data_IF_037676671813
#
_entry.id   IF_037676671813
#
_cell.length_a   1.000
_cell.length_b   1.000
_cell.length_c   1.000
_cell.angle_alpha   90.00
_cell.angle_beta   90.00
_cell.angle_gamma   90.00
#
_symmetry.space_group_name_H-M   'P 1'
#
loop_
_entity.id
_entity.type
_entity.pdbx_description
1 polymer ?
#
# COMPACT_ATOMS: atom_id res chain seq x y z
N UNK A 1 9.07 -6.37 15.42
CA UNK A 1 9.71 -7.23 14.77
C UNK A 1 8.93 -8.04 13.59
N UNK A 2 8.73 -7.23 12.25
CA UNK A 2 7.97 -8.31 11.63
C UNK A 2 8.98 -9.33 10.91
N UNK A 3 8.72 -10.62 10.65
CA UNK A 3 9.30 -12.07 10.40
C UNK A 3 9.93 -11.83 8.88
N UNK A 4 11.35 -12.44 8.92
CA UNK A 4 12.11 -11.49 7.64
C UNK A 4 11.28 -12.66 6.35
N UNK A 5 9.88 -13.65 6.42
CA UNK A 5 9.32 -14.29 5.51
C UNK A 5 8.03 -13.10 5.35
N UNK A 6 8.25 -12.69 6.23
CA UNK A 6 6.75 -11.39 5.79
C UNK A 6 7.18 -10.41 5.03
N UNK A 7 8.59 -9.83 4.79
CA UNK A 7 9.39 -9.04 4.21
C UNK A 7 9.62 -9.42 2.76
N UNK A 8 9.53 -10.65 2.88
CA UNK A 8 9.79 -10.91 1.21
C UNK A 8 8.44 -11.53 0.43
N UNK A 9 7.52 -12.10 1.66
CA UNK A 9 6.28 -12.07 0.87
C UNK A 9 5.46 -10.66 0.50
N UNK A 10 5.72 -9.51 1.09
CA UNK A 10 4.86 -8.38 0.97
C UNK A 10 5.97 -7.66 -0.40
N UNK A 11 7.47 -8.09 -0.69
CA UNK A 11 8.09 -7.13 -2.05
C UNK A 11 7.39 -8.58 -2.87
N UNK A 12 7.62 -9.41 -3.10
CA UNK A 12 6.71 -10.72 -4.39
C UNK A 12 5.82 -9.92 -4.88
N UNK A 13 4.39 -10.25 -3.42
CA UNK A 13 3.34 -9.25 -4.14
C UNK A 13 3.57 -7.51 -4.78
N UNK A 14 4.54 -7.01 -4.19
CA UNK A 14 5.08 -5.47 -4.58
C UNK A 14 5.12 -5.58 -6.25
N UNK A 15 5.82 -6.78 -6.40
CA UNK A 15 6.81 -6.68 -7.63
C UNK A 15 5.51 -7.40 -8.72
N UNK A 16 4.60 -8.05 -8.19
CA UNK A 16 3.66 -8.71 -9.36
C UNK A 16 2.42 -7.39 -9.51
N UNK A 17 2.04 -6.91 -8.55
CA UNK A 17 1.13 -6.16 -8.82
C UNK A 17 1.50 -4.55 -9.33
N UNK A 18 2.48 -4.40 -8.77
CA UNK A 18 2.97 -2.56 -9.05
C UNK A 18 4.70 -2.86 -10.22
N UNK A 19 4.35 -3.61 -11.35
CA UNK A 19 5.73 -3.49 -11.95
C UNK A 19 6.42 -1.82 -11.96
N UNK A 20 7.52 -2.21 -12.40
CA UNK A 20 8.22 -0.68 -12.36
C UNK A 20 8.38 -0.04 -11.41
N UNK A 21 7.43 -0.01 -10.24
CA UNK A 21 6.79 1.10 -9.16
C UNK A 21 7.21 -0.15 -7.84
N UNK A 22 8.12 -0.49 -7.48
CA UNK A 22 7.77 -1.47 -6.54
C UNK A 22 8.54 -0.53 -4.99
N UNK A 23 9.56 0.78 -5.37
CA UNK A 23 9.44 1.14 -4.14
C UNK A 23 8.32 2.01 -3.60
N UNK A 24 7.51 2.66 -4.98
CA UNK A 24 6.21 3.32 -4.63
C UNK A 24 5.45 2.39 -3.39
N UNK A 25 5.07 1.04 -3.86
CA UNK A 25 4.54 -0.23 -3.05
C UNK A 25 5.40 0.00 -1.74
N UNK A 26 6.26 -0.32 -1.64
CA UNK A 26 7.00 -0.41 -0.42
C UNK A 26 7.01 0.67 0.44
N UNK A 27 7.14 2.04 0.27
CA UNK A 27 6.80 3.00 0.78
C UNK A 27 5.32 3.27 1.46
N UNK A 28 4.46 2.61 0.48
CA UNK A 28 2.95 3.01 0.89
C UNK A 28 2.70 1.85 2.17
N UNK A 29 3.35 0.77 2.15
CA UNK A 29 3.25 -0.27 2.88
C UNK A 29 4.16 0.43 3.91
N UNK A 30 5.10 1.05 4.20
CA UNK A 30 5.93 0.84 4.86
C UNK A 30 5.04 2.23 5.88
N UNK A 31 4.88 3.19 5.55
CA UNK A 31 3.67 4.56 5.83
C UNK A 31 2.89 4.10 6.56
N UNK A 32 2.20 3.12 5.82
CA UNK A 32 0.54 2.35 6.11
C UNK A 32 0.49 1.64 7.50
N UNK A 33 1.69 1.12 7.97
CA UNK A 33 2.10 -0.02 9.01
C UNK A 33 2.98 0.75 9.99
N UNK A 34 3.24 1.81 10.29
CA UNK A 34 4.04 2.29 10.82
C UNK A 34 3.82 1.85 12.46
N UNK A 35 2.37 2.01 12.49
CA UNK A 35 1.65 1.86 13.90
C UNK A 35 1.32 0.60 14.33
N UNK A 36 0.88 0.18 15.29
CA UNK A 36 0.68 -1.21 15.70
C UNK A 36 -0.99 -0.95 15.18
N UNK A 37 -1.02 -1.92 14.45
CA UNK A 37 -2.24 -2.39 13.59
C UNK A 37 -2.73 -1.78 12.39
N UNK A 38 -1.69 -1.18 12.31
CA UNK A 38 -2.19 -0.52 10.65
C UNK A 38 -1.68 -1.22 9.82
N UNK A 39 -2.47 -0.87 8.36
CA UNK A 39 -2.59 -1.64 7.54
C UNK A 39 -3.02 -0.94 5.83
N UNK A 40 -2.22 -1.95 4.69
CA UNK A 40 -2.35 -1.21 3.58
C UNK A 40 -3.43 -2.11 2.81
N UNK A 41 -4.47 -1.12 2.28
CA UNK A 41 -5.58 -1.81 1.19
C UNK A 41 -4.67 -1.65 -0.13
N UNK A 42 -5.22 -2.67 -1.02
CA UNK A 42 -5.02 -2.83 -2.33
C UNK A 42 -5.87 -3.43 -3.17
N UNK A 43 -6.54 -1.77 -3.62
CA UNK A 43 -7.49 -1.78 -4.84
C UNK A 43 -7.15 -2.50 -5.99
N UNK A 44 -7.67 -3.86 -7.25
CA UNK A 44 -7.15 -3.95 -8.14
C UNK A 44 -8.10 -4.29 -9.03
N UNK A 45 -9.18 -3.57 -8.60
CA UNK A 45 -10.49 -3.61 -9.41
C UNK A 45 -10.44 -2.86 -10.63
N UNK A 46 -10.95 -3.19 -11.91
CA UNK A 46 -10.31 -2.64 -13.19
C UNK A 46 -10.77 -1.50 -13.64
N UNK A 47 -12.00 -0.63 -12.95
CA UNK A 47 -12.73 0.18 -12.98
C UNK A 47 -12.22 0.98 -11.66
N UNK A 48 -12.11 1.12 -10.74
CA UNK A 48 -11.63 1.87 -9.38
C UNK A 48 -10.01 2.78 -10.29
N UNK A 49 -10.62 4.08 -9.73
CA UNK A 49 -9.91 5.42 -10.08
C UNK A 49 -8.26 4.96 -9.73
N UNK A 50 -7.18 4.95 -10.51
CA UNK A 50 -5.81 4.65 -9.91
C UNK A 50 -5.31 5.30 -9.16
N UNK A 51 -5.70 6.51 -8.53
CA UNK A 51 -4.92 6.93 -7.56
C UNK A 51 -5.93 6.59 -5.96
N UNK A 52 -6.82 5.86 -5.47
CA UNK A 52 -7.32 4.85 -5.07
C UNK A 52 -6.64 3.83 -4.56
N UNK A 53 -6.18 3.25 -5.63
CA UNK A 53 -5.36 2.36 -5.39
C UNK A 53 -4.50 1.49 -3.97
N UNK A 54 -3.46 2.58 -3.50
CA UNK A 54 -3.20 2.13 -2.35
C UNK A 54 -3.71 3.55 -1.32
N UNK A 55 -4.69 2.53 -0.38
CA UNK A 55 -5.47 3.26 0.69
C UNK A 55 -4.65 2.43 2.18
N UNK A 56 -5.07 3.12 3.27
CA UNK A 56 -5.10 2.88 4.85
C UNK A 56 -6.21 4.00 5.25
N UNK A 57 -6.56 3.38 6.56
CA UNK A 57 -7.41 4.18 7.25
C UNK A 57 -9.02 4.41 6.75
N UNK A 58 -9.56 3.15 6.10
CA UNK A 58 -10.86 2.88 5.05
C UNK A 58 -11.96 3.02 6.52
N UNK A 59 -11.97 2.72 7.58
CA UNK A 59 -12.77 2.32 7.73
C UNK A 59 -13.58 3.72 8.49
N UNK A 60 -14.74 4.06 8.67
CA UNK A 60 -15.46 5.18 9.51
C UNK A 60 -15.45 5.60 10.30
N UNK A 61 -14.43 4.65 11.29
CA UNK A 61 -14.32 5.32 12.40
C UNK A 61 -12.48 5.95 12.26
N UNK A 62 -12.05 5.84 11.18
CA UNK A 62 -10.73 6.03 11.01
C UNK A 62 -10.68 7.91 11.14
N UNK A 63 -9.92 8.33 11.47
CA UNK A 63 -9.69 10.14 11.74
C UNK A 63 -9.88 10.65 9.82
N UNK A 64 -8.62 9.74 9.64
CA UNK A 64 -8.45 10.33 8.56
C UNK A 64 -7.96 9.41 7.54
N UNK A 65 -8.29 9.24 6.46
CA UNK A 65 -8.08 8.83 4.81
C UNK A 65 -6.65 9.01 4.17
N UNK A 66 -5.74 8.22 4.68
CA UNK A 66 -4.93 8.20 4.01
C UNK A 66 -4.70 7.43 2.27
N UNK A 67 -4.34 8.14 0.96
CA UNK A 67 -4.31 7.87 -0.09
C UNK A 67 -2.19 8.34 -0.44
N UNK A 68 -1.74 6.88 -0.93
CA UNK A 68 -0.78 6.81 -1.56
C UNK A 68 -0.68 7.31 -2.59
N UNK A 69 0.14 8.24 -3.31
CA UNK A 69 0.34 8.54 -4.51
C UNK A 69 1.88 8.67 -5.27
N UNK A 70 2.20 7.89 -6.11
CA UNK A 70 3.45 7.74 -6.98
C UNK A 70 4.19 9.41 -7.01
N UNK A 71 5.37 9.75 -6.30
CA UNK A 71 6.12 10.52 -6.72
C UNK A 71 6.52 11.15 -7.96
N UNK A 72 6.28 10.53 -9.04
CA UNK A 72 6.82 10.98 -10.08
C UNK A 72 5.12 10.72 -11.16
N UNK A 73 4.63 11.34 -11.80
CA UNK A 73 2.68 11.30 -12.19
C UNK A 73 2.67 9.51 -12.87
N UNK A 74 1.21 9.91 -13.00
CA UNK A 74 1.04 8.09 -13.99
C UNK A 74 1.75 7.62 -14.48
#
# INVERSE_FOLDING_TARGET
>A
MRSPNSVLSIRNIGIQLFPKKLDYFLDAYRQATNEPYGYLLIDMHASSDPTLRLRTNIFKEDIEKIIFIPKNGL
#
